data_IF_436430126199
#
_entry.id   IF_436430126199
#
_cell.length_a   1.000
_cell.length_b   1.000
_cell.length_c   1.000
_cell.angle_alpha   90.00
_cell.angle_beta   90.00
_cell.angle_gamma   90.00
#
_symmetry.space_group_name_H-M   'P 1'
#
loop_
_entity.id
_entity.type
_entity.pdbx_description
1 polymer ?
#
# COMPACT_ATOMS: atom_id res chain seq x y z
N UNK A 1 -5.31 -14.42 -29.64
CA UNK A 1 -5.45 -13.75 -28.67
C UNK A 1 -5.09 -13.96 -27.60
N UNK A 2 -3.54 -13.67 -27.30
CA UNK A 2 -2.71 -13.77 -26.23
C UNK A 2 -2.27 -12.89 -24.96
N UNK A 3 -2.64 -11.52 -26.05
CA UNK A 3 -2.07 -10.47 -24.64
C UNK A 3 -2.78 -9.89 -23.21
N UNK A 4 -3.93 -10.69 -22.88
CA UNK A 4 -4.85 -10.22 -21.99
C UNK A 4 -4.50 -10.65 -20.14
N UNK A 5 -3.95 -11.93 -20.38
CA UNK A 5 -3.49 -13.05 -19.54
C UNK A 5 -1.82 -12.54 -18.78
N UNK A 6 -1.38 -12.19 -19.83
CA UNK A 6 0.11 -11.32 -19.40
C UNK A 6 0.03 -10.15 -18.55
N UNK A 7 -0.46 -8.82 -19.23
CA UNK A 7 -0.74 -8.07 -18.37
C UNK A 7 -1.67 -8.09 -17.34
N UNK A 8 -2.37 -8.41 -16.39
CA UNK A 8 -3.29 -8.68 -15.47
C UNK A 8 -2.19 -9.75 -14.59
N UNK A 9 -1.54 -10.49 -14.84
CA UNK A 9 -0.38 -10.99 -14.25
C UNK A 9 0.59 -10.48 -13.51
N UNK A 10 0.90 -9.21 -14.29
CA UNK A 10 2.16 -8.20 -13.81
C UNK A 10 1.33 -7.44 -12.95
N UNK A 11 -0.03 -6.82 -13.53
CA UNK A 11 -0.73 -5.83 -12.42
C UNK A 11 -0.56 -6.22 -11.12
N UNK A 12 -0.89 -7.62 -10.93
CA UNK A 12 -1.45 -8.04 -9.88
C UNK A 12 -0.14 -8.77 -9.18
N UNK A 13 0.97 -8.65 -9.75
CA UNK A 13 2.35 -9.00 -8.94
C UNK A 13 2.86 -7.72 -8.15
N UNK A 14 2.29 -6.39 -9.32
CA UNK A 14 3.14 -5.03 -8.63
C UNK A 14 2.01 -4.73 -7.68
N UNK A 15 1.06 -5.08 -7.33
CA UNK A 15 0.14 -4.24 -6.56
C UNK A 15 0.19 -5.74 -5.03
N UNK A 16 0.55 -6.49 -5.32
CA UNK A 16 1.26 -7.60 -4.19
C UNK A 16 2.89 -7.25 -3.34
N UNK A 17 3.55 -6.58 -4.41
CA UNK A 17 5.15 -5.98 -3.87
C UNK A 17 4.66 -4.78 -3.06
N UNK A 18 3.90 -3.39 -4.03
CA UNK A 18 3.79 -2.37 -3.50
C UNK A 18 2.99 -2.95 -1.78
N UNK A 19 1.61 -3.79 -2.12
CA UNK A 19 0.88 -3.43 -0.65
C UNK A 19 2.01 -4.35 0.62
N UNK A 20 3.10 -5.59 0.12
CA UNK A 20 4.01 -6.37 0.62
C UNK A 20 4.94 -4.65 1.80
N UNK A 21 5.40 -3.86 0.35
CA UNK A 21 6.18 -2.72 1.09
C UNK A 21 5.69 -1.98 2.14
N UNK A 22 4.21 -1.67 1.26
CA UNK A 22 2.99 -0.75 2.83
C UNK A 22 3.28 -1.67 3.92
N UNK A 23 3.29 -2.50 3.93
CA UNK A 23 3.42 -3.39 5.16
C UNK A 23 4.45 -3.31 6.11
N UNK A 24 5.55 -3.48 5.37
CA UNK A 24 7.13 -3.24 6.06
C UNK A 24 7.05 -2.04 7.13
N UNK A 25 7.03 -1.30 5.76
CA UNK A 25 7.67 0.28 5.95
C UNK A 25 6.38 0.69 7.04
N UNK A 26 5.08 0.58 7.37
CA UNK A 26 4.24 1.03 8.73
C UNK A 26 4.90 0.62 9.59
N UNK A 27 5.18 -0.73 9.79
CA UNK A 27 5.58 -1.60 10.76
C UNK A 27 6.67 -1.24 11.03
N UNK A 28 7.56 -0.72 9.97
CA UNK A 28 8.90 -0.13 10.87
C UNK A 28 9.00 1.70 11.34
N UNK A 29 7.63 2.00 11.10
CA UNK A 29 7.74 3.49 11.29
C UNK A 29 6.43 3.44 12.40
N UNK A 30 5.58 2.73 12.50
CA UNK A 30 4.54 3.20 13.50
C UNK A 30 4.03 1.81 14.28
N UNK A 31 5.08 0.75 13.72
CA UNK A 31 5.01 -0.38 14.78
C UNK A 31 5.31 -0.95 16.42
N UNK A 32 5.72 0.28 16.95
CA UNK A 32 5.51 0.42 18.64
C UNK A 32 3.92 0.42 18.37
N UNK A 33 3.24 -0.70 19.35
CA UNK A 33 1.95 -1.34 19.69
C UNK A 33 0.91 -1.68 18.28
N UNK A 34 1.55 -2.28 17.26
CA UNK A 34 0.48 -2.63 16.27
C UNK A 34 -0.33 -1.49 15.64
N UNK A 35 -0.05 -0.26 15.85
CA UNK A 35 -0.84 0.81 15.54
C UNK A 35 -1.12 0.55 14.22
N UNK A 36 0.33 0.91 13.22
CA UNK A 36 0.43 1.17 12.40
C UNK A 36 -0.27 0.00 11.41
N UNK A 37 -0.54 -0.88 11.67
CA UNK A 37 -1.15 -2.52 11.24
C UNK A 37 -2.69 -1.97 10.96
N UNK A 38 -3.29 -1.20 11.99
CA UNK A 38 -4.71 -1.30 11.78
C UNK A 38 -5.46 -0.25 10.31
N UNK A 39 -4.32 0.00 9.46
CA UNK A 39 -4.99 0.75 8.05
C UNK A 39 -4.59 -0.16 7.44
N UNK A 40 -4.18 -1.87 7.36
CA UNK A 40 -3.73 -2.38 6.44
C UNK A 40 -4.88 -2.72 5.75
N UNK A 41 -6.34 -3.67 6.33
CA UNK A 41 -6.97 -3.43 5.81
C UNK A 41 -7.97 -2.75 4.95
N UNK A 42 -7.66 -1.66 5.08
CA UNK A 42 -8.05 -0.43 4.37
C UNK A 42 -7.76 -0.65 3.17
N UNK A 43 -5.95 -0.62 3.27
CA UNK A 43 -5.23 -0.24 1.85
C UNK A 43 -5.59 -1.72 1.30
N UNK A 44 -5.82 -2.84 1.67
CA UNK A 44 -5.62 -4.14 1.02
C UNK A 44 -6.95 -3.83 -0.01
N UNK A 45 -8.03 -3.40 -0.05
CA UNK A 45 -9.21 -2.96 -0.67
C UNK A 45 -9.17 -2.81 -2.07
N UNK A 46 -7.48 -1.61 -1.99
CA UNK A 46 -7.68 -0.63 -2.88
C UNK A 46 -6.23 -1.37 -4.09
N UNK A 47 -7.10 -1.37 -5.41
CA UNK A 47 -6.77 -1.65 -6.59
C UNK A 47 -6.09 -1.01 -7.23
N UNK A 48 -5.92 0.32 -7.39
CA UNK A 48 -5.13 0.99 -7.69
C UNK A 48 -3.55 0.96 -7.73
N UNK A 49 -2.74 0.65 -8.36
CA UNK A 49 -1.48 0.68 -8.38
C UNK A 49 -0.70 2.09 -8.12
N UNK A 50 -1.60 3.16 -8.64
CA UNK A 50 -0.59 4.78 -8.15
C UNK A 50 -1.10 4.95 -6.93
N UNK A 51 -2.45 4.51 -6.59
CA UNK A 51 -3.05 5.41 -4.76
C UNK A 51 -1.56 4.36 -3.84
N UNK A 52 -1.57 3.08 -4.48
CA UNK A 52 -0.35 2.04 -3.31
C UNK A 52 1.11 2.84 -3.40
N UNK A 53 1.60 2.78 -4.63
CA UNK A 53 2.80 3.77 -4.91
C UNK A 53 2.64 5.26 -4.09
N UNK A 54 1.92 6.03 -4.38
CA UNK A 54 1.67 7.66 -3.50
C UNK A 54 1.61 7.17 -1.97
N UNK A 55 0.96 5.88 -1.61
CA UNK A 55 0.81 5.73 -0.16
C UNK A 55 2.14 5.17 0.33
N UNK A 56 2.82 4.29 -0.46
CA UNK A 56 4.38 3.93 -0.37
C UNK A 56 5.21 5.10 0.24
N UNK A 57 4.96 5.54 -0.58
CA UNK A 57 6.45 6.87 -0.97
C UNK A 57 5.81 8.07 0.17
N UNK A 58 4.62 8.49 0.70
CA UNK A 58 4.31 9.38 1.74
C UNK A 58 4.37 8.40 2.91
N UNK A 59 4.28 6.86 3.54
CA UNK A 59 5.04 6.75 4.77
C UNK A 59 6.24 7.58 5.67
N UNK A 60 6.75 7.50 4.20
CA UNK A 60 8.32 8.23 4.67
C UNK A 60 8.07 9.53 5.31
N UNK A 61 6.97 10.12 5.04
CA UNK A 61 6.93 11.64 5.47
C UNK A 61 5.71 11.80 6.60
N UNK A 62 4.87 11.48 6.36
CA UNK A 62 3.68 11.72 7.39
C UNK A 62 3.90 11.12 8.72
N UNK A 63 3.17 11.80 9.64
CA UNK A 63 3.76 11.60 11.16
C UNK A 63 2.46 11.13 12.02
N UNK A 64 1.92 10.68 11.04
CA UNK A 64 0.80 10.26 11.74
C UNK A 64 -0.27 9.24 10.45
N UNK A 65 -1.19 8.04 11.05
CA UNK A 65 -1.59 7.49 10.35
C UNK A 65 -3.02 7.96 9.52
N UNK A 66 -3.16 9.11 10.05
CA UNK A 66 -4.20 9.87 9.73
C UNK A 66 -4.04 11.12 8.34
N UNK A 67 -3.23 11.44 8.95
CA UNK A 67 -2.22 12.32 7.47
C UNK A 67 -2.17 11.03 6.17
N UNK A 68 -1.46 9.62 6.87
CA UNK A 68 -1.62 8.84 5.63
C UNK A 68 -3.01 8.19 5.05
N UNK A 69 -4.12 8.67 5.94
CA UNK A 69 -5.50 8.16 5.15
C UNK A 69 -5.97 9.22 4.26
N UNK A 70 -5.35 10.40 4.09
CA UNK A 70 -5.50 11.53 3.45
C UNK A 70 -5.71 11.03 1.98
N UNK A 71 -4.37 10.54 1.69
CA UNK A 71 -3.97 10.21 0.15
C UNK A 71 -4.96 9.34 -0.32
N UNK A 72 -5.87 8.15 0.54
CA UNK A 72 -6.42 7.82 -0.54
C UNK A 72 -8.36 7.52 0.08
N UNK A 73 -8.69 8.08 1.35
CA UNK A 73 -9.96 8.36 1.22
C UNK A 73 -10.32 9.93 0.56
#
# INVERSE_FOLDING_TARGET
>A
MRKTTQSKGIGQGIREGLFKGIEITLEIKFGIGNEGLTILPEISQIQNIEILNAILSSIKTVNTLEELRQIYQ
#
